data_IF_827105678372
#
_entry.id   IF_827105678372
#
_cell.length_a   1.000
_cell.length_b   1.000
_cell.length_c   1.000
_cell.angle_alpha   90.00
_cell.angle_beta   90.00
_cell.angle_gamma   90.00
#
_symmetry.space_group_name_H-M   'P 1'
#
loop_
_entity.id
_entity.type
_entity.pdbx_description
1 polymer ?
#
# COMPACT_ATOMS: atom_id res chain seq x y z
N UNK A 1 41.76 8.51 -38.60
CA UNK A 1 41.43 7.84 -37.64
C UNK A 1 41.42 8.34 -36.13
N UNK A 2 43.05 8.66 -36.26
CA UNK A 2 43.53 8.87 -34.73
C UNK A 2 43.23 10.72 -34.36
N UNK A 3 42.81 11.11 -35.55
CA UNK A 3 42.87 12.49 -35.26
C UNK A 3 41.49 12.74 -34.76
N UNK A 4 40.46 11.90 -35.03
CA UNK A 4 38.96 11.74 -34.97
C UNK A 4 38.95 11.58 -33.56
N UNK A 5 39.34 10.51 -33.16
CA UNK A 5 39.45 9.76 -31.69
C UNK A 5 39.69 10.89 -30.62
N UNK A 6 40.83 11.39 -30.82
CA UNK A 6 41.38 12.59 -29.79
C UNK A 6 40.18 14.00 -29.63
N UNK A 7 39.58 14.32 -30.68
CA UNK A 7 38.50 15.51 -30.42
C UNK A 7 37.05 14.76 -29.30
N UNK A 8 36.93 13.50 -30.17
CA UNK A 8 35.95 12.60 -28.90
C UNK A 8 36.66 12.81 -28.11
N UNK A 9 37.47 12.56 -27.24
CA UNK A 9 37.70 12.18 -26.13
C UNK A 9 37.50 13.60 -25.01
N UNK A 10 38.46 14.78 -26.28
CA UNK A 10 38.36 15.93 -25.50
C UNK A 10 36.95 16.46 -25.59
N UNK A 11 35.85 16.68 -26.31
CA UNK A 11 34.44 17.06 -26.12
C UNK A 11 34.08 16.45 -24.67
N UNK A 12 34.11 14.51 -24.50
CA UNK A 12 33.71 14.00 -23.18
C UNK A 12 34.17 14.92 -21.84
N UNK A 13 35.92 14.89 -21.81
CA UNK A 13 36.36 15.29 -20.76
C UNK A 13 35.75 16.61 -20.64
N UNK A 14 35.62 17.93 -21.20
CA UNK A 14 34.89 19.29 -21.26
C UNK A 14 33.33 18.89 -21.09
N UNK A 15 33.11 18.27 -21.17
CA UNK A 15 31.38 17.79 -20.80
C UNK A 15 31.24 17.30 -19.33
N UNK A 16 32.50 16.66 -19.14
CA UNK A 16 32.31 15.69 -17.01
C UNK A 16 32.76 17.44 -16.37
N UNK A 17 33.96 17.80 -16.88
CA UNK A 17 34.19 19.02 -16.04
C UNK A 17 33.25 20.14 -15.79
N UNK A 18 32.33 20.26 -17.08
CA UNK A 18 31.32 21.11 -16.59
C UNK A 18 30.19 20.70 -15.70
N UNK A 19 29.97 19.33 -15.31
CA UNK A 19 28.66 18.54 -15.02
C UNK A 19 29.16 18.84 -13.29
N UNK A 20 30.19 18.49 -13.24
CA UNK A 20 30.46 18.76 -12.10
C UNK A 20 31.17 20.27 -11.54
N UNK A 21 31.43 21.45 -11.97
CA UNK A 21 31.28 22.20 -11.77
C UNK A 21 29.90 22.84 -11.23
N UNK A 22 29.10 23.00 -11.96
CA UNK A 22 27.26 23.11 -11.28
C UNK A 22 26.80 21.94 -10.19
N UNK A 23 27.26 20.74 -9.88
CA UNK A 23 26.51 20.49 -9.07
C UNK A 23 26.83 20.56 -7.84
N UNK A 24 27.58 21.88 -7.09
CA UNK A 24 27.92 22.26 -5.98
C UNK A 24 27.15 22.94 -5.31
N UNK A 25 26.16 23.91 -5.69
CA UNK A 25 25.28 24.81 -5.03
C UNK A 25 23.30 24.19 -4.79
N UNK A 26 23.69 22.83 -4.08
CA UNK A 26 22.18 22.79 -3.53
C UNK A 26 22.63 23.74 -2.27
N UNK A 27 21.89 24.80 -1.76
CA UNK A 27 21.82 25.38 -1.04
C UNK A 27 21.16 24.81 0.57
N UNK A 28 21.45 24.13 1.25
CA UNK A 28 20.39 23.80 2.76
C UNK A 28 20.03 25.22 3.49
N UNK A 29 18.59 25.64 3.21
CA UNK A 29 18.01 26.37 3.73
C UNK A 29 18.36 26.61 5.41
N UNK A 30 18.03 27.71 6.12
CA UNK A 30 18.29 27.46 7.74
C UNK A 30 16.84 27.52 8.19
N UNK A 31 16.29 26.49 8.79
CA UNK A 31 14.79 26.55 8.75
C UNK A 31 14.59 25.37 9.52
N UNK A 32 14.16 25.23 10.86
CA UNK A 32 13.53 24.07 11.35
C UNK A 32 14.54 23.07 12.66
N UNK A 33 14.97 23.79 13.31
CA UNK A 33 15.78 23.56 14.62
C UNK A 33 14.41 24.17 15.56
N UNK A 34 13.18 22.87 16.07
CA UNK A 34 12.08 23.85 17.13
C UNK A 34 12.03 22.91 17.94
N UNK A 35 12.94 22.31 18.54
CA UNK A 35 13.01 21.66 20.16
C UNK A 35 12.55 22.72 21.22
N UNK A 36 11.73 22.53 21.77
CA UNK A 36 11.04 22.91 22.86
C UNK A 36 9.83 23.11 23.46
N UNK A 37 9.48 22.88 24.71
CA UNK A 37 7.84 22.71 25.63
C UNK A 37 7.06 21.90 25.51
N UNK A 38 7.26 21.29 26.60
CA UNK A 38 5.55 20.61 27.25
C UNK A 38 5.29 22.06 28.25
N UNK A 39 3.62 22.15 27.89
CA UNK A 39 3.02 23.06 28.27
C UNK A 39 2.22 23.80 28.25
N UNK A 40 0.91 23.74 27.55
CA UNK A 40 -0.50 24.01 27.78
C UNK A 40 -0.70 24.45 26.02
N UNK A 41 -1.57 24.00 25.17
CA UNK A 41 -2.67 24.18 25.82
C UNK A 41 -3.67 23.27 25.25
N UNK A 42 -4.51 22.57 25.60
CA UNK A 42 -5.80 21.37 24.86
C UNK A 42 -6.97 22.11 24.20
N UNK A 43 -6.88 22.82 23.24
CA UNK A 43 -7.89 22.85 22.50
C UNK A 43 -8.71 22.11 21.81
N UNK A 44 -9.78 21.92 22.07
CA UNK A 44 -10.39 20.42 21.15
C UNK A 44 -10.84 21.58 19.83
N UNK A 45 -10.45 20.54 18.86
CA UNK A 45 -10.28 21.65 17.16
C UNK A 45 -12.15 21.24 17.14
N UNK A 46 -12.82 20.55 17.50
CA UNK A 46 -14.21 20.62 16.83
C UNK A 46 -15.58 21.05 17.63
N UNK A 47 -14.71 21.02 19.10
CA UNK A 47 -16.10 22.04 19.84
C UNK A 47 -15.65 23.54 20.19
N UNK A 48 -14.59 24.08 20.41
CA UNK A 48 -13.97 25.18 20.60
C UNK A 48 -13.66 25.85 22.00
N UNK A 49 -14.17 24.25 23.08
CA UNK A 49 -13.93 24.65 24.23
C UNK A 49 -12.44 24.46 25.03
N UNK A 50 -12.34 24.69 25.93
CA UNK A 50 -11.22 25.28 26.73
C UNK A 50 -11.18 24.04 27.74
N UNK A 51 -10.60 23.10 27.92
CA UNK A 51 -10.45 22.10 28.55
C UNK A 51 -9.51 22.61 29.95
N UNK A 52 -9.84 22.87 30.82
CA UNK A 52 -8.94 23.44 32.00
C UNK A 52 -8.12 22.49 32.58
N UNK A 53 -6.92 23.42 33.04
CA UNK A 53 -5.69 23.30 33.90
C UNK A 53 -6.05 21.78 34.73
N UNK A 54 -5.74 20.53 34.53
CA UNK A 54 -6.30 19.63 35.55
C UNK A 54 -5.66 20.04 36.86
N UNK A 55 -5.88 19.81 37.62
CA UNK A 55 -5.56 19.99 39.67
C UNK A 55 -6.43 18.77 39.85
N UNK A 56 -5.59 17.87 39.89
CA UNK A 56 -6.36 16.63 41.45
C UNK A 56 -7.13 15.30 40.50
N UNK A 57 -6.17 14.47 40.89
CA UNK A 57 -6.34 13.25 41.50
C UNK A 57 -7.19 13.49 42.80
N UNK A 58 -8.15 11.58 42.61
CA UNK A 58 -9.37 11.89 43.65
C UNK A 58 -10.68 12.58 43.47
N UNK A 59 -11.44 11.80 43.36
CA UNK A 59 -12.93 11.74 44.08
C UNK A 59 -13.72 11.65 43.25
N UNK A 60 -15.00 11.07 43.38
CA UNK A 60 -15.76 10.80 43.18
C UNK A 60 -16.66 11.63 41.54
N UNK A 61 -16.78 11.43 40.79
CA UNK A 61 -18.12 11.67 39.88
C UNK A 61 -19.50 10.42 39.92
N UNK A 62 -20.52 10.82 40.39
CA UNK A 62 -21.36 10.01 40.71
C UNK A 62 -21.43 9.29 39.30
N UNK A 63 -22.25 8.59 39.11
CA UNK A 63 -23.02 7.74 38.61
C UNK A 63 -23.65 8.01 36.74
N UNK A 64 -22.09 7.83 35.96
CA UNK A 64 -22.81 7.32 34.49
C UNK A 64 -22.76 6.25 34.71
N UNK A 65 -23.25 5.37 34.56
CA UNK A 65 -23.69 4.20 34.03
C UNK A 65 -22.62 4.02 32.84
N UNK A 66 -21.43 3.42 32.22
CA UNK A 66 -20.87 3.53 30.73
C UNK A 66 -22.29 1.97 30.76
N UNK A 67 -23.49 2.63 29.77
CA UNK A 67 -24.56 2.17 29.22
C UNK A 67 -24.33 0.82 27.80
N UNK A 68 -24.69 -0.40 28.30
CA UNK A 68 -24.09 -1.11 27.40
C UNK A 68 -24.92 -0.96 25.79
N UNK A 69 -25.17 0.31 25.58
CA UNK A 69 -25.84 0.71 24.14
C UNK A 69 -24.74 1.58 22.94
N UNK A 70 -23.39 1.70 23.30
CA UNK A 70 -22.49 2.39 22.78
C UNK A 70 -21.71 2.01 21.74
N UNK A 71 -21.83 0.61 21.68
CA UNK A 71 -21.54 -0.31 20.30
C UNK A 71 -22.82 -0.21 19.31
N UNK A 72 -22.20 1.37 18.84
CA UNK A 72 -23.14 1.81 17.32
C UNK A 72 -22.87 1.03 16.37
N UNK A 73 -24.10 0.86 15.56
CA UNK A 73 -24.68 -0.11 14.69
C UNK A 73 -23.69 -0.66 13.70
N UNK A 74 -23.20 -1.98 14.27
CA UNK A 74 -21.32 -1.52 12.96
C UNK A 74 -21.57 -1.59 12.04
N UNK A 75 -20.22 -0.21 11.50
CA UNK A 75 -19.87 0.56 10.34
C UNK A 75 -19.44 -0.63 9.13
N UNK A 76 -20.01 -1.93 9.61
CA UNK A 76 -19.78 -2.32 8.30
C UNK A 76 -20.45 -2.17 6.75
N UNK A 77 -20.05 -1.17 5.77
CA UNK A 77 -20.97 -1.03 4.35
C UNK A 77 -22.28 -1.90 4.70
N UNK A 78 -23.33 -1.66 4.62
CA UNK A 78 -24.71 -2.43 4.70
C UNK A 78 -25.01 -2.65 3.01
N UNK A 79 -24.32 -3.90 2.53
CA UNK A 79 -24.59 -4.16 1.43
C UNK A 79 -26.37 -4.18 1.70
N UNK A 80 -27.22 -3.13 0.95
CA UNK A 80 -28.49 -3.14 0.68
C UNK A 80 -29.05 -3.88 -0.09
N UNK A 81 -29.74 -5.29 0.00
CA UNK A 81 -30.01 -6.21 -1.56
C UNK A 81 -30.51 -5.25 -2.77
N UNK A 82 -30.21 -5.14 -3.63
CA UNK A 82 -30.48 -4.60 -5.11
C UNK A 82 -31.95 -5.21 -5.30
N UNK A 83 -32.85 -4.29 -5.62
CA UNK A 83 -34.55 -4.66 -5.48
C UNK A 83 -34.64 -5.99 -6.95
N UNK A 84 -33.82 -5.80 -7.64
CA UNK A 84 -33.76 -6.44 -9.09
C UNK A 84 -32.64 -6.90 -8.84
N UNK A 85 -31.96 -8.11 -9.90
CA UNK A 85 -30.75 -8.65 -9.97
C UNK A 85 -30.24 -7.57 -11.17
N UNK A 86 -28.98 -7.72 -10.92
CA UNK A 86 -28.07 -6.68 -11.61
C UNK A 86 -27.78 -7.67 -13.25
N UNK A 87 -28.21 -6.54 -14.00
CA UNK A 87 -28.33 -6.88 -15.09
C UNK A 87 -26.74 -6.86 -15.98
N UNK A 88 -26.17 -7.88 -17.01
CA UNK A 88 -24.73 -7.89 -17.69
C UNK A 88 -24.38 -6.40 -18.20
N UNK A 89 -25.38 -5.67 -19.05
CA UNK A 89 -24.77 -4.26 -18.71
C UNK A 89 -24.32 -3.59 -17.51
N UNK A 90 -24.97 -3.50 -16.51
CA UNK A 90 -24.85 -2.85 -15.25
C UNK A 90 -23.66 -3.43 -14.50
N UNK A 91 -23.17 -4.58 -14.40
CA UNK A 91 -21.78 -4.90 -14.09
C UNK A 91 -20.90 -4.70 -14.72
N UNK A 92 -21.23 -4.73 -16.12
CA UNK A 92 -20.27 -4.54 -17.47
C UNK A 92 -19.50 -2.17 -17.45
N UNK A 93 -20.77 -2.28 -16.87
CA UNK A 93 -20.68 -0.60 -16.60
C UNK A 93 -19.73 -0.37 -15.00
N UNK A 94 -20.35 -1.28 -13.77
CA UNK A 94 -19.04 -1.16 -12.86
C UNK A 94 -17.92 -1.35 -12.73
N UNK A 95 -17.33 -2.48 -13.95
CA UNK A 95 -16.08 -2.63 -14.15
C UNK A 95 -15.54 -1.88 -14.51
N UNK A 96 -16.06 -1.06 -15.93
CA UNK A 96 -15.48 -0.41 -16.30
C UNK A 96 -14.86 1.07 -15.80
N UNK A 97 -15.51 1.68 -14.55
CA UNK A 97 -15.63 2.50 -13.66
C UNK A 97 -14.81 2.24 -12.40
N UNK A 98 -14.65 0.41 -12.30
CA UNK A 98 -13.24 0.18 -11.15
C UNK A 98 -12.20 0.43 -12.24
N UNK A 99 -11.93 -0.07 -13.57
CA UNK A 99 -10.92 0.30 -14.00
C UNK A 99 -10.40 1.56 -14.53
N UNK A 100 -10.98 2.50 -14.52
CA UNK A 100 -10.68 3.64 -15.01
C UNK A 100 -10.45 4.46 -13.76
N UNK A 101 -11.07 3.70 -12.76
CA UNK A 101 -10.18 4.46 -11.24
C UNK A 101 -9.21 4.27 -10.62
N UNK A 102 -8.52 2.76 -11.26
CA UNK A 102 -7.15 2.57 -11.39
C UNK A 102 -6.08 3.87 -11.88
N UNK A 103 -6.13 4.51 -12.73
CA UNK A 103 -5.80 5.74 -13.97
C UNK A 103 -5.03 4.43 -14.00
N UNK A 104 -5.19 3.71 -14.73
CA UNK A 104 -4.17 2.86 -15.58
C UNK A 104 -4.58 2.56 -17.28
N UNK A 105 -3.99 3.06 -18.10
CA UNK A 105 -4.65 3.32 -19.73
C UNK A 105 -3.87 1.93 -19.75
N UNK A 106 -3.51 0.98 -19.59
CA UNK A 106 -3.32 0.10 -19.88
C UNK A 106 -4.24 -1.61 -19.18
N UNK A 107 -5.33 -0.91 -18.77
CA UNK A 107 -5.97 -1.51 -18.78
C UNK A 107 -7.57 -1.61 -19.36
N UNK A 108 -7.85 -2.75 -19.45
CA UNK A 108 -9.07 -2.98 -19.97
C UNK A 108 -10.10 -3.98 -19.91
N UNK A 109 -11.37 -3.88 -19.96
CA UNK A 109 -12.59 -4.55 -19.88
C UNK A 109 -12.18 -6.10 -20.86
N UNK A 110 -12.32 -7.26 -20.34
CA UNK A 110 -12.23 -8.76 -21.33
C UNK A 110 -13.32 -9.05 -21.48
N UNK A 111 -13.63 -10.18 -21.29
CA UNK A 111 -14.73 -11.17 -21.37
C UNK A 111 -15.39 -11.09 -19.94
N UNK A 112 -16.67 -11.05 -19.91
CA UNK A 112 -17.53 -11.40 -19.09
C UNK A 112 -18.56 -12.05 -19.66
N UNK A 113 -18.48 -13.38 -18.18
CA UNK A 113 -19.38 -14.17 -18.40
C UNK A 113 -20.15 -14.65 -17.12
N UNK A 114 -21.48 -14.96 -17.49
CA UNK A 114 -22.71 -15.15 -16.71
C UNK A 114 -22.18 -16.51 -15.05
N UNK A 115 -22.28 -16.40 -14.50
CA UNK A 115 -22.31 -17.61 -13.64
C UNK A 115 -23.41 -17.45 -12.50
N UNK A 116 -24.11 -19.10 -12.08
CA UNK A 116 -25.39 -18.58 -10.99
C UNK A 116 -24.69 -17.40 -10.02
N UNK A 117 -25.43 -16.63 -10.09
CA UNK A 117 -25.43 -15.47 -9.12
C UNK A 117 -24.38 -14.06 -9.08
N UNK A 118 -23.49 -14.28 -9.70
CA UNK A 118 -22.58 -13.41 -10.13
C UNK A 118 -22.20 -13.10 -12.04
N UNK A 119 -21.66 -12.15 -11.85
CA UNK A 119 -20.99 -11.80 -13.49
C UNK A 119 -19.21 -12.23 -12.69
N UNK A 120 -18.46 -12.79 -14.10
CA UNK A 120 -17.20 -12.85 -13.51
C UNK A 120 -16.88 -12.13 -14.84
N UNK A 121 -15.60 -10.76 -14.42
CA UNK A 121 -15.49 -10.11 -15.69
C UNK A 121 -13.53 -10.24 -15.30
N UNK A 122 -13.03 -10.59 -16.86
CA UNK A 122 -11.74 -10.11 -17.23
C UNK A 122 -11.13 -8.98 -17.30
N UNK A 123 -10.11 -8.35 -16.30
CA UNK A 123 -9.78 -7.25 -16.33
C UNK A 123 -8.33 -7.73 -17.49
N UNK A 124 -7.85 -6.83 -18.57
CA UNK A 124 -6.81 -7.22 -19.03
C UNK A 124 -5.84 -6.17 -19.53
N UNK A 125 -4.69 -6.34 -19.36
CA UNK A 125 -3.50 -5.61 -19.50
C UNK A 125 -2.87 -5.39 -20.99
N UNK A 126 -1.68 -5.14 -20.93
CA UNK A 126 -0.82 -5.07 -22.68
C UNK A 126 -0.67 -6.53 -22.79
N UNK A 127 -0.98 -6.34 -24.24
CA UNK A 127 -1.31 -7.33 -25.47
C UNK A 127 -2.54 -8.67 -24.47
N UNK A 128 -3.18 -7.71 -24.32
CA UNK A 128 -4.35 -8.81 -23.76
C UNK A 128 -4.28 -9.79 -22.70
N UNK A 129 -3.43 -10.13 -21.84
CA UNK A 129 -3.63 -10.75 -21.05
C UNK A 129 -4.31 -10.42 -19.96
N UNK A 130 -4.46 -11.54 -19.59
CA UNK A 130 -6.07 -11.22 -18.42
C UNK A 130 -4.73 -11.47 -17.30
N UNK A 131 -4.96 -10.15 -16.34
CA UNK A 131 -4.09 -9.57 -15.06
C UNK A 131 -4.97 -10.07 -13.84
N UNK A 132 -6.12 -9.34 -14.14
CA UNK A 132 -7.47 -9.97 -12.64
C UNK A 132 -8.67 -10.92 -13.09
N UNK A 133 -9.18 -11.37 -12.62
CA UNK A 133 -10.68 -11.25 -12.69
C UNK A 133 -11.23 -10.88 -11.83
N UNK A 134 -12.61 -10.00 -12.40
CA UNK A 134 -13.57 -9.58 -10.96
C UNK A 134 -14.80 -10.06 -10.73
N UNK A 135 -15.32 -10.42 -9.79
CA UNK A 135 -16.41 -11.02 -9.48
C UNK A 135 -17.69 -9.91 -9.24
N UNK A 136 -18.68 -9.72 -9.99
CA UNK A 136 -19.55 -8.73 -9.53
C UNK A 136 -20.81 -10.09 -8.89
N UNK A 137 -21.16 -9.60 -7.77
CA UNK A 137 -22.52 -10.07 -6.87
C UNK A 137 -23.93 -9.79 -7.60
N UNK A 138 -24.41 -10.16 -8.61
CA UNK A 138 -25.57 -10.08 -9.23
C UNK A 138 -27.16 -9.49 -7.70
N UNK A 139 -27.05 -9.91 -7.32
CA UNK A 139 -28.01 -9.29 -5.74
C UNK A 139 -27.42 -8.22 -4.86
N UNK A 140 -26.21 -7.86 -4.67
CA UNK A 140 -25.70 -6.93 -4.04
C UNK A 140 -25.14 -5.50 -5.09
N UNK A 141 -24.49 -6.66 -5.88
CA UNK A 141 -23.41 -5.22 -6.78
C UNK A 141 -22.23 -5.44 -5.97
N UNK A 142 -21.98 -5.96 -4.97
CA UNK A 142 -20.57 -6.17 -4.67
C UNK A 142 -19.41 -6.90 -5.55
N UNK A 143 -18.26 -5.82 -5.57
CA UNK A 143 -16.95 -6.44 -6.66
C UNK A 143 -16.08 -6.68 -5.81
N UNK A 144 -15.47 -8.02 -5.96
CA UNK A 144 -14.54 -8.80 -5.30
C UNK A 144 -13.81 -9.09 -6.50
N UNK A 145 -12.17 -9.04 -6.54
CA UNK A 145 -11.11 -10.36 -7.28
C UNK A 145 -10.95 -11.44 -6.68
N UNK A 146 -11.19 -12.05 -7.65
CA UNK A 146 -11.06 -13.85 -7.65
C UNK A 146 -9.89 -14.37 -7.20
N UNK A 147 -8.75 -13.74 -7.42
CA UNK A 147 -7.44 -14.22 -7.09
C UNK A 147 -7.64 -13.69 -5.51
N UNK A 148 -7.97 -12.59 -4.92
CA UNK A 148 -8.04 -12.35 -3.60
C UNK A 148 -9.10 -13.29 -3.28
N UNK A 149 -8.99 -14.41 -2.74
CA UNK A 149 -9.70 -15.60 -2.71
C UNK A 149 -10.45 -15.07 -1.56
N UNK A 150 -11.75 -16.01 -0.72
CA UNK A 150 -12.86 -15.33 -0.04
C UNK A 150 -12.39 -14.94 1.31
N UNK A 151 -11.40 -14.92 1.68
CA UNK A 151 -10.70 -15.00 3.10
C UNK A 151 -9.85 -13.17 3.41
N UNK A 152 -9.74 -12.37 2.38
CA UNK A 152 -8.82 -11.39 2.90
C UNK A 152 -9.33 -10.27 1.91
N UNK A 153 -10.25 -9.59 2.64
CA UNK A 153 -10.62 -8.49 1.40
C UNK A 153 -9.71 -7.42 2.24
N UNK A 154 -9.90 -6.31 1.94
CA UNK A 154 -8.80 -4.82 2.52
C UNK A 154 -9.76 -4.08 4.10
N UNK A 155 -10.84 -4.66 4.19
CA UNK A 155 -11.45 -3.95 5.21
C UNK A 155 -10.99 -4.69 6.33
N UNK A 156 -10.23 -5.83 6.51
CA UNK A 156 -10.05 -6.83 7.64
C UNK A 156 -8.75 -5.64 8.32
N UNK A 157 -8.65 -4.94 8.67
CA UNK A 157 -7.45 -4.12 8.88
C UNK A 157 -7.59 -2.63 10.22
N UNK A 158 -9.42 -2.86 10.08
CA UNK A 158 -10.15 -1.58 11.15
C UNK A 158 -10.90 -2.59 12.16
N UNK A 159 -10.61 -2.98 12.99
CA UNK A 159 -11.17 -3.82 14.29
C UNK A 159 -10.23 -4.78 14.88
N UNK A 160 -9.58 -4.04 16.01
CA UNK A 160 -9.50 -5.18 16.95
C UNK A 160 -10.11 -5.41 17.53
N UNK A 161 -11.34 -5.74 17.31
CA UNK A 161 -12.32 -6.62 18.17
C UNK A 161 -11.98 -7.32 19.44
N UNK A 162 -11.46 -7.32 20.36
CA UNK A 162 -11.50 -7.96 21.16
C UNK A 162 -12.82 -7.99 21.76
N UNK A 163 -13.08 -9.36 21.37
CA UNK A 163 -14.08 -10.05 21.57
C UNK A 163 -14.28 -10.42 23.04
N UNK A 164 -15.06 -9.75 23.21
CA UNK A 164 -15.28 -10.41 24.97
C UNK A 164 -16.07 -11.81 25.08
N UNK A 165 -15.31 -12.62 25.39
CA UNK A 165 -15.81 -13.68 26.56
C UNK A 165 -14.72 -14.87 25.76
N UNK A 166 -14.14 -15.29 26.93
CA UNK A 166 -13.48 -16.04 27.25
C UNK A 166 -12.29 -16.31 28.66
N UNK A 167 -13.18 -15.87 29.86
CA UNK A 167 -12.52 -15.97 30.71
C UNK A 167 -12.61 -17.44 31.31
N UNK A 168 -11.36 -18.53 30.85
CA UNK A 168 -11.44 -19.56 30.71
C UNK A 168 -10.13 -19.99 31.42
N UNK A 169 -9.58 -19.67 32.38
CA UNK A 169 -9.31 -20.86 33.67
C UNK A 169 -7.85 -21.40 33.20
N UNK A 170 -6.59 -21.07 33.27
CA UNK A 170 -5.48 -21.24 33.65
C UNK A 170 -4.54 -21.88 32.24
N UNK A 171 -3.83 -21.00 32.21
CA UNK A 171 -1.85 -22.06 31.60
C UNK A 171 -1.20 -20.77 31.43
N UNK A 172 -0.09 -20.80 32.30
CA UNK A 172 1.48 -21.29 31.64
C UNK A 172 1.73 -20.02 31.61
N UNK A 173 2.86 -19.46 32.87
CA UNK A 173 3.69 -18.43 32.94
C UNK A 173 4.48 -18.83 31.94
N UNK A 174 5.24 -17.87 31.02
CA UNK A 174 6.44 -18.17 29.65
C UNK A 174 5.88 -18.63 27.88
N UNK A 175 5.16 -17.57 27.74
CA UNK A 175 6.08 -17.95 26.06
C UNK A 175 5.80 -16.30 25.42
N UNK A 176 6.80 -15.30 25.19
CA UNK A 176 7.26 -14.53 24.07
C UNK A 176 5.98 -13.55 23.52
N UNK A 177 5.02 -12.17 24.11
CA UNK A 177 4.74 -11.53 23.32
C UNK A 177 5.64 -10.16 22.85
N UNK A 178 6.31 -10.92 21.87
CA UNK A 178 7.36 -9.64 21.03
C UNK A 178 6.90 -8.28 21.44
N UNK A 179 7.18 -7.22 22.07
CA UNK A 179 7.14 -5.96 22.20
C UNK A 179 6.64 -5.02 21.18
N UNK A 180 6.22 -4.11 20.71
CA UNK A 180 6.01 -3.69 19.83
C UNK A 180 6.28 -2.17 20.45
N UNK A 181 7.60 -2.21 20.54
CA UNK A 181 8.55 -0.92 21.24
C UNK A 181 9.08 -0.21 19.90
N UNK A 182 9.40 1.21 19.69
CA UNK A 182 9.71 2.08 18.68
C UNK A 182 11.11 1.34 18.40
N UNK A 183 11.44 0.85 17.17
CA UNK A 183 12.83 0.12 16.56
C UNK A 183 13.71 1.32 16.78
N UNK A 184 14.56 1.48 17.88
CA UNK A 184 15.43 2.58 17.32
C UNK A 184 15.91 1.92 15.60
N UNK A 185 16.43 3.60 15.25
CA UNK A 185 16.96 3.15 13.80
C UNK A 185 18.86 2.85 14.04
N UNK A 186 18.74 1.51 13.65
CA UNK A 186 20.04 1.23 13.49
C UNK A 186 20.45 1.34 12.16
N UNK A 187 21.51 2.16 12.22
CA UNK A 187 22.44 2.15 10.73
C UNK A 187 22.16 1.39 9.77
N UNK A 188 20.78 1.04 8.73
CA UNK A 188 20.77 -0.18 8.09
C UNK A 188 22.15 0.36 6.83
N UNK A 189 23.05 -0.61 6.57
CA UNK A 189 23.55 -0.75 5.65
C UNK A 189 22.83 -0.63 4.20
N UNK A 190 22.99 -0.10 3.19
CA UNK A 190 23.05 -0.17 2.01
C UNK A 190 22.39 -1.27 1.62
N UNK A 191 21.33 -1.98 1.04
CA UNK A 191 20.93 -2.71 0.61
C UNK A 191 21.69 -3.64 -0.63
N UNK A 192 21.80 -4.67 -0.63
CA UNK A 192 22.62 -5.23 -1.69
C UNK A 192 21.44 -5.79 -3.05
N UNK A 193 22.01 -5.93 -4.08
CA UNK A 193 20.79 -6.68 -5.31
C UNK A 193 20.28 -7.75 -4.23
N UNK A 194 21.26 -9.08 -3.68
CA UNK A 194 20.74 -9.67 -3.40
C UNK A 194 19.38 -9.51 -2.02
N UNK A 195 19.69 -8.93 -1.50
CA UNK A 195 18.57 -8.45 -0.45
C UNK A 195 17.28 -8.00 -1.35
N UNK A 196 17.68 -6.99 -2.26
CA UNK A 196 16.66 -6.34 -3.21
C UNK A 196 15.61 -7.84 -3.88
N UNK A 197 16.73 -8.78 -4.32
CA UNK A 197 15.79 -9.73 -5.33
C UNK A 197 15.38 -10.49 -4.13
N UNK A 198 15.52 -10.73 -3.10
CA UNK A 198 14.68 -11.86 -1.61
C UNK A 198 13.17 -10.86 -1.73
N UNK A 199 13.36 -9.48 -1.64
CA UNK A 199 12.51 -8.50 -1.53
C UNK A 199 11.26 -8.37 -2.19
N UNK A 200 12.06 -8.43 -3.71
CA UNK A 200 11.20 -8.45 -4.98
C UNK A 200 10.28 -9.90 -5.31
N UNK A 201 11.01 -10.96 -5.00
CA UNK A 201 10.31 -12.35 -4.65
C UNK A 201 9.44 -12.62 -3.89
N UNK A 202 9.47 -12.31 -2.87
CA UNK A 202 8.97 -12.26 -1.28
C UNK A 202 7.13 -12.01 -2.15
N UNK A 203 7.77 -9.99 -2.40
CA UNK A 203 6.42 -9.58 -3.23
C UNK A 203 6.10 -10.20 -4.08
N UNK A 204 6.81 -10.52 -4.79
CA UNK A 204 5.38 -11.18 -6.19
C UNK A 204 5.12 -12.37 -6.12
N UNK A 205 5.73 -13.67 -5.06
CA UNK A 205 5.21 -14.59 -4.88
C UNK A 205 4.13 -13.99 -3.96
N UNK A 206 3.85 -13.03 -2.87
CA UNK A 206 2.92 -12.76 -2.03
C UNK A 206 1.67 -12.32 -2.95
N UNK A 207 1.86 -11.87 -4.54
CA UNK A 207 0.62 -11.42 -5.00
C UNK A 207 0.00 -12.92 -5.49
N UNK A 208 -0.16 -13.94 -5.45
CA UNK A 208 -0.16 -15.42 -5.68
C UNK A 208 -0.50 -15.52 -7.40
N UNK A 209 0.22 -14.79 -8.05
CA UNK A 209 -0.36 -14.59 -9.38
C UNK A 209 1.04 -15.77 -9.91
N UNK A 210 0.85 -16.95 -10.21
CA UNK A 210 1.50 -18.01 -10.64
C UNK A 210 2.13 -17.55 -12.46
N UNK A 211 1.59 -16.45 -13.02
CA UNK A 211 2.58 -15.60 -13.84
C UNK A 211 3.23 -15.13 -14.25
N UNK A 212 3.36 -14.13 -12.92
CA UNK A 212 4.16 -13.01 -12.57
C UNK A 212 5.67 -13.68 -12.03
N UNK A 213 7.13 -13.23 -12.85
CA UNK A 213 7.95 -13.40 -12.25
C UNK A 213 8.83 -12.63 -12.04
N UNK A 214 10.28 -12.33 -11.34
CA UNK A 214 11.18 -11.07 -11.05
C UNK A 214 11.81 -11.55 -12.50
N UNK A 215 12.00 -10.35 -13.12
CA UNK A 215 12.59 -9.97 -14.08
C UNK A 215 14.10 -9.53 -13.91
N UNK A 216 14.80 -8.29 -14.80
CA UNK A 216 16.03 -7.64 -14.79
C UNK A 216 15.99 -7.04 -13.10
N UNK A 217 17.03 -6.56 -12.55
CA UNK A 217 17.26 -5.86 -11.26
C UNK A 217 18.47 -4.80 -12.26
N UNK A 218 18.13 -3.15 -11.84
CA UNK A 218 19.22 -2.67 -12.33
C UNK A 218 19.78 -1.57 -11.06
N UNK A 219 20.42 -1.66 -10.84
CA UNK A 219 21.02 -1.10 -10.07
C UNK A 219 21.49 0.60 -10.11
N UNK A 220 20.86 1.68 -9.47
CA UNK A 220 21.23 2.98 -9.68
C UNK A 220 21.62 3.80 -8.34
N UNK A 221 21.94 4.74 -8.24
CA UNK A 221 22.42 5.46 -7.15
C UNK A 221 21.98 5.01 -6.08
N UNK A 222 20.68 5.43 -5.73
CA UNK A 222 20.08 5.39 -4.42
C UNK A 222 18.75 4.61 -4.24
N UNK A 223 18.43 3.71 -5.45
CA UNK A 223 17.45 2.69 -5.34
C UNK A 223 17.81 1.68 -6.53
N UNK A 224 16.83 0.96 -6.51
CA UNK A 224 17.36 -0.43 -7.64
C UNK A 224 15.79 -0.30 -7.92
N UNK A 225 16.06 -0.91 -9.50
CA UNK A 225 15.18 -0.78 -10.30
C UNK A 225 14.64 -1.99 -10.66
N UNK A 226 13.82 -2.85 -10.14
CA UNK A 226 13.46 -4.55 -10.38
C UNK A 226 12.61 -4.40 -11.37
N UNK A 227 12.48 -5.28 -12.60
CA UNK A 227 11.33 -5.40 -13.77
C UNK A 227 10.34 -6.60 -12.82
N UNK A 228 9.44 -6.44 -13.09
CA UNK A 228 8.09 -7.75 -13.13
C UNK A 228 7.72 -7.98 -14.34
N UNK A 229 7.81 -9.19 -14.57
CA UNK A 229 7.57 -9.68 -16.07
C UNK A 229 6.91 -11.21 -15.87
N UNK A 230 5.21 -10.84 -17.23
CA UNK A 230 4.85 -12.59 -16.80
C UNK A 230 6.00 -13.30 -17.11
N UNK A 231 5.46 -14.87 -17.55
CA UNK A 231 6.27 -16.26 -17.84
C UNK A 231 6.83 -15.87 -19.12
N UNK A 232 6.26 -15.15 -19.81
CA UNK A 232 6.47 -15.14 -21.15
C UNK A 232 7.65 -13.53 -21.59
N UNK A 233 7.62 -13.16 -20.27
CA UNK A 233 9.09 -12.13 -20.52
C UNK A 233 8.24 -10.42 -20.72
N UNK A 234 7.23 -10.30 -20.91
CA UNK A 234 6.31 -9.42 -21.15
C UNK A 234 6.43 -8.34 -19.83
N UNK A 235 6.86 -7.17 -19.84
CA UNK A 235 7.45 -6.50 -18.80
C UNK A 235 5.72 -5.93 -18.26
N UNK A 236 5.27 -6.31 -16.86
CA UNK A 236 3.70 -5.97 -16.08
C UNK A 236 4.27 -4.50 -15.75
N UNK A 237 5.59 -4.33 -14.10
CA UNK A 237 5.20 -3.22 -14.03
C UNK A 237 6.92 -2.99 -13.48
N UNK A 238 7.53 -2.06 -13.01
CA UNK A 238 8.24 -1.62 -12.94
C UNK A 238 8.70 -1.34 -11.03
N UNK A 239 9.04 -1.72 -10.20
CA UNK A 239 9.42 -1.68 -8.70
C UNK A 239 11.05 -0.93 -8.05
N UNK A 240 10.72 0.25 -8.07
CA UNK A 240 11.78 0.77 -7.09
C UNK A 240 11.42 0.66 -5.34
N UNK A 241 13.05 -0.05 -5.41
CA UNK A 241 13.22 -0.44 -3.87
C UNK A 241 14.39 0.86 -3.64
N UNK A 242 14.28 1.57 -2.42
CA UNK A 242 15.02 2.63 -1.77
C UNK A 242 15.52 1.68 -1.22
N UNK A 243 17.22 1.69 -1.28
CA UNK A 243 18.41 1.51 -0.34
C UNK A 243 18.44 1.18 0.47
N UNK A 244 18.36 2.55 1.25
CA UNK A 244 18.13 2.67 2.53
C UNK A 244 17.18 1.96 3.72
N UNK A 245 16.00 2.26 3.06
CA UNK A 245 14.83 1.95 3.80
C UNK A 245 14.15 0.57 2.94
N UNK A 246 14.37 0.02 1.97
CA UNK A 246 13.60 -1.29 1.64
C UNK A 246 12.44 -0.43 0.92
N UNK A 247 11.86 0.83 1.23
CA UNK A 247 10.72 1.01 0.92
C UNK A 247 10.71 0.83 -0.72
N UNK A 248 9.04 -0.09 -0.93
CA UNK A 248 8.92 -0.74 -2.53
C UNK A 248 8.19 0.09 -2.96
N UNK A 249 7.67 1.07 -4.14
CA UNK A 249 6.74 1.51 -5.00
C UNK A 249 7.03 1.46 -6.21
N UNK A 250 5.59 1.02 -7.21
CA UNK A 250 5.96 0.92 -8.15
C UNK A 250 5.68 2.16 -9.15
N UNK A 251 6.62 2.01 -10.31
CA UNK A 251 6.44 3.43 -11.18
C UNK A 251 4.98 3.69 -11.96
N UNK A 252 4.35 2.76 -12.49
CA UNK A 252 3.35 2.91 -13.19
C UNK A 252 2.18 2.93 -12.45
#
# INVERSE_FOLDING_TARGET
>A
MKRSLLIIALVIALGLLLFFALGGLAQMGPGMMGGGGYGGQQYCPYCGSYLGPGEGYETRCPGYGMGRGMMGPGYGPQYQPLEKPLQKKDAETMVENYIQSLHNPDLKLGKIAEKDGSFEAEILGKNKVVVDTIIVDKNTGGMRSAQRGPGRGPGAHYGYGMGSGMMGRGMGAGMMGQGYGPQYQQERKPLTEKDVKAMVENYVQSTRNPNLKLGKITEKDYYFEAEIVTKNDSLVDKILVDKQTGWMRSVY
#
